data_IF_093413195056
#
_entry.id   IF_093413195056
#
_cell.length_a   1.000
_cell.length_b   1.000
_cell.length_c   1.000
_cell.angle_alpha   90.00
_cell.angle_beta   90.00
_cell.angle_gamma   90.00
#
_symmetry.space_group_name_H-M   'P 1'
#
loop_
_entity.id
_entity.type
_entity.pdbx_description
1 polymer ?
#
# COMPACT_ATOMS: atom_id res chain seq x y z
N UNK A 1 4.88 27.90 -8.90
CA UNK A 1 5.77 26.77 -7.86
C UNK A 1 5.38 25.79 -9.18
N UNK A 2 6.91 24.99 -9.24
CA UNK A 2 6.26 23.54 -9.41
C UNK A 2 5.66 22.66 -8.48
N UNK A 3 4.38 22.57 -8.69
CA UNK A 3 3.50 21.40 -8.38
C UNK A 3 4.47 19.94 -8.10
N UNK A 4 4.83 19.36 -6.78
CA UNK A 4 5.45 18.08 -6.72
C UNK A 4 4.16 16.97 -7.62
N UNK A 5 5.05 16.30 -8.28
CA UNK A 5 4.15 14.96 -9.03
C UNK A 5 4.36 13.39 -8.47
N UNK A 6 3.58 12.83 -7.53
CA UNK A 6 1.68 13.31 -8.02
C UNK A 6 1.93 14.22 -6.81
N UNK A 7 0.58 14.89 -6.72
CA UNK A 7 0.56 16.31 -5.72
C UNK A 7 0.27 15.10 -4.42
N UNK A 8 0.85 15.43 -3.55
CA UNK A 8 0.52 14.79 -1.51
C UNK A 8 -0.84 15.04 -1.60
N UNK A 9 -1.51 15.90 -2.04
CA UNK A 9 -3.13 16.30 -0.97
C UNK A 9 -3.81 14.54 -2.30
N UNK A 10 -4.09 15.06 -3.62
CA UNK A 10 -4.57 13.91 -4.14
C UNK A 10 -3.77 12.39 -3.67
N UNK A 11 -2.39 11.90 -3.70
CA UNK A 11 -2.01 10.60 -2.81
C UNK A 11 -3.11 10.99 -1.94
N UNK A 12 -3.25 11.61 -0.94
CA UNK A 12 -3.60 11.11 0.46
C UNK A 12 -5.15 10.98 0.49
N UNK A 13 -6.03 11.68 -0.30
CA UNK A 13 -7.25 11.13 -1.12
C UNK A 13 -7.12 9.77 -1.66
N UNK A 14 -6.18 9.18 -2.02
CA UNK A 14 -6.36 7.68 -2.66
C UNK A 14 -6.17 6.74 -1.14
N UNK A 15 -5.37 7.18 0.18
CA UNK A 15 -5.69 6.73 1.30
C UNK A 15 -6.42 5.96 1.92
N UNK A 16 -7.19 4.97 2.97
CA UNK A 16 -8.26 5.04 3.77
C UNK A 16 -7.78 6.22 4.95
N UNK A 17 -8.75 6.82 5.27
CA UNK A 17 -8.44 8.02 6.31
C UNK A 17 -7.46 8.96 6.09
N UNK A 18 -7.58 9.27 4.84
CA UNK A 18 -5.93 10.30 4.20
C UNK A 18 -5.19 10.46 5.12
N UNK A 19 -4.63 8.85 5.47
CA UNK A 19 -3.22 8.82 6.58
C UNK A 19 -1.77 8.94 5.83
N UNK A 20 -1.50 9.82 5.88
CA UNK A 20 0.31 9.83 5.42
C UNK A 20 0.93 8.66 5.92
N UNK A 21 0.80 8.09 7.25
CA UNK A 21 0.96 6.83 7.53
C UNK A 21 1.12 4.99 6.69
N UNK A 22 -0.47 5.75 6.38
CA UNK A 22 -0.96 4.21 5.21
C UNK A 22 -0.74 4.34 4.15
N UNK A 23 -0.16 5.79 3.31
CA UNK A 23 0.47 6.05 2.47
C UNK A 23 1.77 5.61 2.17
N UNK A 24 2.60 5.96 3.18
CA UNK A 24 3.98 5.56 3.52
C UNK A 24 4.22 4.44 3.55
N UNK A 25 3.45 3.46 3.67
CA UNK A 25 3.67 2.15 4.27
C UNK A 25 3.75 0.96 3.04
N UNK A 26 1.98 1.65 2.46
CA UNK A 26 1.59 0.96 1.26
C UNK A 26 2.58 1.10 0.13
N UNK A 27 3.05 2.55 -0.27
CA UNK A 27 4.08 2.59 -0.68
C UNK A 27 5.19 1.82 -0.67
N UNK A 28 6.03 1.66 0.34
CA UNK A 28 7.70 1.06 0.88
C UNK A 28 6.86 -0.07 0.73
N UNK A 29 5.97 -0.83 0.74
CA UNK A 29 5.70 -2.28 0.61
C UNK A 29 5.94 -2.52 -1.01
N UNK A 30 4.67 -1.64 -1.36
CA UNK A 30 4.70 -1.60 -3.08
C UNK A 30 6.40 -1.48 -3.96
N UNK A 31 7.49 -0.61 -3.00
CA UNK A 31 8.67 -0.17 -3.71
C UNK A 31 9.61 -2.04 -3.61
N UNK A 32 9.00 -2.46 -2.08
CA UNK A 32 9.79 -3.84 -2.65
C UNK A 32 9.69 -4.51 -3.65
N UNK A 33 8.22 -5.18 -4.44
CA UNK A 33 7.35 -5.79 -4.80
C UNK A 33 8.22 -5.13 -6.38
N UNK A 34 8.48 -3.51 -6.72
CA UNK A 34 8.93 -3.00 -7.67
C UNK A 34 10.47 -3.73 -7.78
N UNK A 35 11.01 -3.44 -6.68
CA UNK A 35 12.60 -4.19 -6.90
C UNK A 35 12.80 -5.36 -6.81
N UNK A 36 11.95 -6.12 -6.11
CA UNK A 36 11.61 -7.68 -6.40
C UNK A 36 11.63 -8.44 -8.16
N UNK A 37 11.15 -7.34 -8.90
CA UNK A 37 10.70 -7.57 -10.28
C UNK A 37 9.44 -8.38 -10.12
N UNK A 38 8.68 -8.57 -8.96
CA UNK A 38 7.23 -9.57 -9.08
C UNK A 38 6.50 -8.97 -9.60
N UNK A 39 6.40 -7.85 -9.36
CA UNK A 39 5.17 -7.11 -10.29
C UNK A 39 5.15 -6.08 -10.64
N UNK A 40 5.67 -5.68 -12.01
CA UNK A 40 6.03 -4.29 -12.50
C UNK A 40 4.67 -4.37 -13.18
N UNK A 41 3.91 -3.22 -12.94
CA UNK A 41 2.80 -2.52 -14.17
C UNK A 41 3.50 -1.99 -15.19
N UNK A 42 2.84 -2.45 -16.34
CA UNK A 42 3.29 -1.83 -17.60
C UNK A 42 2.31 -0.35 -17.43
N UNK A 43 3.22 0.73 -16.84
CA UNK A 43 2.35 1.92 -17.21
C UNK A 43 3.74 3.06 -17.76
N UNK A 44 3.31 4.32 -18.15
CA UNK A 44 4.40 5.20 -18.68
C UNK A 44 4.40 5.79 -17.49
N UNK A 45 5.40 5.56 -16.65
CA UNK A 45 6.31 6.36 -15.34
C UNK A 45 6.83 7.71 -15.49
N UNK A 46 6.59 8.61 -15.09
CA UNK A 46 6.94 9.62 -15.19
C UNK A 46 8.51 9.80 -14.56
N UNK A 47 8.63 8.86 -13.25
CA UNK A 47 9.98 8.92 -12.37
C UNK A 47 10.49 7.97 -12.72
N UNK A 48 11.38 7.85 -11.95
CA UNK A 48 12.20 6.75 -11.93
C UNK A 48 12.68 5.81 -10.46
N UNK A 49 12.35 6.30 -9.82
CA UNK A 49 12.67 5.63 -8.34
C UNK A 49 12.31 4.51 -7.94
N UNK A 50 12.18 3.85 -7.75
CA UNK A 50 10.91 2.64 -6.93
C UNK A 50 9.87 2.93 -6.39
N UNK A 51 10.72 3.97 -5.52
CA UNK A 51 9.27 4.24 -4.85
C UNK A 51 9.01 5.59 -5.27
N UNK A 52 9.11 6.14 -6.17
CA UNK A 52 7.74 7.22 -6.88
C UNK A 52 7.49 6.54 -7.65
N UNK A 53 7.61 5.59 -8.53
CA UNK A 53 7.07 4.85 -9.15
C UNK A 53 5.58 4.10 -8.70
N UNK A 54 5.95 3.57 -7.25
CA UNK A 54 4.98 3.31 -6.50
C UNK A 54 4.05 4.11 -5.93
N UNK A 55 4.42 5.27 -5.77
CA UNK A 55 3.58 6.63 -5.44
C UNK A 55 2.62 6.64 -7.06
N UNK A 56 3.48 6.96 -8.37
CA UNK A 56 2.84 6.96 -9.30
C UNK A 56 1.38 5.81 -9.67
N UNK A 57 1.87 4.42 -9.05
CA UNK A 57 0.68 3.34 -9.65
C UNK A 57 -0.78 3.56 -8.56
N UNK A 58 -0.18 4.44 -7.18
CA UNK A 58 -1.29 4.17 -6.31
C UNK A 58 -2.10 5.56 -6.99
N UNK A 59 -1.51 6.70 -7.06
CA UNK A 59 -2.28 8.04 -8.05
C UNK A 59 -2.53 8.00 -8.80
N UNK A 60 -2.56 6.84 -9.95
CA UNK A 60 -3.26 6.28 -11.61
C UNK A 60 -3.96 5.17 -10.81
N UNK A 61 -4.53 4.94 -9.77
CA UNK A 61 -5.49 3.40 -9.64
C UNK A 61 -5.00 2.45 -9.43
N UNK A 62 -3.98 2.21 -10.18
CA UNK A 62 -3.45 0.65 -10.52
C UNK A 62 -2.96 -0.28 -9.51
N UNK A 63 -3.08 0.65 -8.17
CA UNK A 63 -2.61 -0.21 -6.93
C UNK A 63 -3.21 0.90 -5.96
N UNK A 64 -4.54 0.00 -5.47
CA UNK A 64 -5.73 0.54 -4.04
C UNK A 64 -4.84 0.08 -2.92
N UNK A 65 -5.18 0.79 -2.40
CA UNK A 65 -4.52 0.50 -0.50
C UNK A 65 -5.93 0.31 0.20
N UNK A 66 -6.00 -1.07 0.72
CA UNK A 66 -6.95 -1.87 1.64
C UNK A 66 -6.43 -1.90 2.95
N UNK A 67 -6.94 -1.58 3.72
CA UNK A 67 -7.20 -2.06 4.76
C UNK A 67 -7.76 -3.70 5.04
N UNK A 68 -6.67 -4.64 5.53
CA UNK A 68 -7.33 -5.95 5.72
C UNK A 68 -7.88 -5.33 6.88
N UNK A 69 -9.05 -5.29 7.32
CA UNK A 69 -9.87 -5.52 8.83
C UNK A 69 -8.69 -6.70 9.47
N UNK A 70 -8.30 -6.60 10.78
CA UNK A 70 -7.46 -7.83 11.22
C UNK A 70 -8.90 -9.19 11.66
N UNK A 71 -9.38 -9.49 10.66
CA UNK A 71 -10.36 -10.89 10.71
C UNK A 71 -9.36 -11.91 11.16
N UNK A 72 -7.94 -12.01 11.09
CA UNK A 72 -7.17 -12.85 11.70
C UNK A 72 -7.32 -13.33 13.18
N UNK A 73 -7.25 -12.06 13.55
CA UNK A 73 -7.35 -12.43 14.82
C UNK A 73 -7.97 -13.45 16.01
N UNK A 74 -9.40 -13.75 15.36
CA UNK A 74 -10.08 -14.63 15.67
C UNK A 74 -9.48 -16.31 15.73
N UNK A 75 -8.70 -16.44 14.53
CA UNK A 75 -8.14 -17.59 14.14
C UNK A 75 -6.94 -18.65 15.10
N UNK A 76 -6.26 -17.12 15.63
CA UNK A 76 -5.39 -17.37 16.99
C UNK A 76 -6.02 -17.72 18.18
N UNK A 77 -7.00 -16.84 19.02
CA UNK A 77 -8.10 -17.29 19.97
C UNK A 77 -8.87 -18.40 20.07
N UNK A 78 -9.18 -18.93 18.44
CA UNK A 78 -9.59 -20.32 18.32
C UNK A 78 -8.22 -21.18 18.68
N UNK A 79 -7.69 -21.03 17.95
CA UNK A 79 -6.34 -22.13 18.30
C UNK A 79 -6.23 -22.70 19.27
N UNK A 80 -6.08 -21.52 20.38
CA UNK A 80 -6.25 -21.29 21.58
C UNK A 80 -6.97 -21.96 22.65
N UNK A 81 -8.29 -21.35 22.20
CA UNK A 81 -9.59 -22.30 22.70
C UNK A 81 -9.25 -23.75 22.65
N UNK A 82 -9.26 -24.31 21.43
CA UNK A 82 -9.26 -25.64 20.80
C UNK A 82 -8.17 -26.14 21.89
N UNK A 83 -7.40 -25.95 21.67
CA UNK A 83 -6.07 -26.33 22.63
C UNK A 83 -5.63 -26.75 23.86
N UNK A 84 -6.74 -25.90 24.48
CA UNK A 84 -6.59 -25.61 26.10
C UNK A 84 -7.72 -25.27 26.74
N UNK A 85 -8.90 -25.31 26.46
CA UNK A 85 -10.02 -25.39 26.40
C UNK A 85 -10.77 -26.97 26.63
N UNK A 86 -10.51 -27.85 27.23
CA UNK A 86 -11.31 -29.51 26.49
C UNK A 86 -12.86 -29.01 26.77
#
# INVERSE_FOLDING_TARGET
>A
MEGFYPPNDELLEKTPSNSRFVLINAAALRTKKIIENKSIIPINYKLSKPFERALEEIYNDKVKIVLEKEEKKDDILKLIAEQYLP
#
